data_IF_483963967712
#
_entry.id   IF_483963967712
#
_cell.length_a   1.000
_cell.length_b   1.000
_cell.length_c   1.000
_cell.angle_alpha   90.00
_cell.angle_beta   90.00
_cell.angle_gamma   90.00
#
_symmetry.space_group_name_H-M   'P 1'
#
loop_
_entity.id
_entity.type
_entity.pdbx_description
1 polymer ?
#
# COMPACT_ATOMS: atom_id res chain seq x y z
N UNK A 1 -1.66 -31.08 -21.81
CA UNK A 1 -2.15 -29.66 -21.79
C UNK A 1 -1.59 -28.30 -20.74
N UNK A 2 -1.46 -26.93 -21.98
CA UNK A 2 -1.14 -25.96 -21.09
C UNK A 2 -1.92 -25.14 -20.57
N UNK A 3 -1.68 -24.46 -19.18
CA UNK A 3 -2.64 -23.59 -17.80
C UNK A 3 -3.23 -23.05 -19.39
N UNK A 4 -2.92 -21.99 -20.32
CA UNK A 4 -3.46 -21.29 -20.76
C UNK A 4 -4.79 -21.57 -21.52
N UNK A 5 -4.73 -23.06 -21.88
CA UNK A 5 -5.82 -23.62 -22.53
C UNK A 5 -7.47 -23.98 -21.44
N UNK A 6 -7.19 -23.27 -19.92
CA UNK A 6 -8.26 -23.66 -19.09
C UNK A 6 -8.39 -22.08 -18.97
N UNK A 7 -7.73 -20.93 -19.67
CA UNK A 7 -8.50 -19.64 -19.72
C UNK A 7 -9.33 -18.90 -20.38
N UNK A 8 -10.16 -19.78 -21.86
CA UNK A 8 -10.93 -19.56 -22.31
C UNK A 8 -12.41 -19.58 -22.29
N UNK A 9 -13.01 -19.08 -22.13
CA UNK A 9 -14.75 -18.90 -21.76
C UNK A 9 -15.37 -19.66 -21.13
N UNK A 10 -15.54 -20.26 -20.10
CA UNK A 10 -16.70 -21.48 -19.53
C UNK A 10 -16.38 -23.17 -19.73
N UNK A 11 -14.92 -23.53 -19.12
CA UNK A 11 -14.56 -24.95 -18.82
C UNK A 11 -16.15 -25.49 -18.03
N UNK A 12 -16.45 -26.52 -18.80
CA UNK A 12 -17.21 -27.46 -18.20
C UNK A 12 -16.64 -28.23 -16.58
N UNK A 13 -17.86 -28.09 -15.99
CA UNK A 13 -17.16 -28.98 -14.64
C UNK A 13 -16.49 -30.19 -15.06
N UNK A 14 -17.00 -31.11 -15.84
CA UNK A 14 -16.28 -32.29 -16.59
C UNK A 14 -14.94 -31.84 -16.58
N UNK A 15 -14.95 -30.82 -17.33
CA UNK A 15 -13.81 -30.88 -17.93
C UNK A 15 -12.43 -30.38 -17.19
N UNK A 16 -13.11 -29.52 -16.31
CA UNK A 16 -11.91 -29.60 -15.19
C UNK A 16 -11.52 -30.45 -14.21
N UNK A 17 -12.14 -31.73 -14.17
CA UNK A 17 -12.53 -32.61 -13.24
C UNK A 17 -11.91 -33.56 -14.30
N UNK A 18 -11.57 -34.01 -15.06
CA UNK A 18 -10.46 -34.52 -16.39
C UNK A 18 -8.99 -34.12 -16.25
N UNK A 19 -9.07 -32.51 -16.24
CA UNK A 19 -7.74 -32.04 -16.13
C UNK A 19 -7.10 -32.16 -15.01
N UNK A 20 -8.07 -32.40 -13.80
CA UNK A 20 -7.58 -32.32 -12.34
C UNK A 20 -7.05 -33.59 -12.45
N UNK A 21 -7.51 -34.74 -12.86
CA UNK A 21 -6.85 -36.02 -13.13
C UNK A 21 -5.83 -36.26 -13.61
N UNK A 22 -5.49 -35.65 -14.47
CA UNK A 22 -4.06 -35.64 -15.20
C UNK A 22 -3.30 -34.70 -14.63
N UNK A 23 -3.03 -34.12 -13.56
CA UNK A 23 -2.34 -33.15 -12.77
C UNK A 23 -1.37 -34.38 -12.09
N UNK A 24 -0.07 -34.16 -12.10
CA UNK A 24 0.92 -34.52 -11.05
C UNK A 24 0.58 -34.53 -9.59
N UNK A 25 0.79 -35.75 -9.21
CA UNK A 25 0.57 -35.60 -7.52
C UNK A 25 1.36 -34.71 -6.82
N UNK A 26 1.59 -33.01 -6.16
CA UNK A 26 2.35 -32.52 -5.58
C UNK A 26 3.40 -33.28 -4.75
N UNK A 27 4.67 -32.61 -4.70
CA UNK A 27 5.56 -33.68 -3.98
C UNK A 27 4.88 -33.05 -2.17
N UNK A 28 5.33 -33.86 -1.53
CA UNK A 28 4.76 -33.59 0.08
C UNK A 28 5.31 -32.47 0.73
N UNK A 29 7.18 -32.02 0.53
CA UNK A 29 7.47 -31.03 0.72
C UNK A 29 6.90 -29.60 0.13
N UNK A 30 6.17 -29.85 -1.37
CA UNK A 30 6.05 -28.51 -1.68
C UNK A 30 4.52 -28.42 -1.15
N UNK A 31 3.61 -29.08 -1.03
CA UNK A 31 2.39 -29.10 -0.03
C UNK A 31 2.68 -28.81 1.31
N UNK A 32 3.52 -28.31 1.92
CA UNK A 32 3.86 -28.69 3.31
C UNK A 32 4.57 -27.13 3.24
N UNK A 33 5.45 -26.57 2.04
CA UNK A 33 5.70 -25.33 2.55
C UNK A 33 4.43 -24.64 1.71
N UNK A 34 3.75 -24.83 0.67
CA UNK A 34 2.21 -24.04 0.39
C UNK A 34 1.33 -23.82 1.90
N UNK A 35 1.27 -25.15 2.91
CA UNK A 35 0.93 -24.60 4.04
C UNK A 35 1.21 -23.90 4.90
N UNK A 36 2.47 -23.90 4.93
CA UNK A 36 3.28 -23.08 6.15
C UNK A 36 2.88 -21.48 5.42
N UNK A 37 3.38 -21.45 4.11
CA UNK A 37 2.48 -20.16 3.31
C UNK A 37 1.85 -19.72 3.69
N UNK A 38 0.73 -20.42 3.60
CA UNK A 38 -0.76 -20.08 3.73
C UNK A 38 -1.30 -19.65 5.07
N UNK A 39 -0.36 -20.73 6.35
CA UNK A 39 -0.35 -20.44 7.98
C UNK A 39 -0.03 -18.94 8.11
N UNK A 40 1.36 -18.83 7.56
CA UNK A 40 1.74 -17.11 7.55
C UNK A 40 0.95 -15.92 7.24
N UNK A 41 0.29 -16.45 5.65
CA UNK A 41 -0.63 -15.33 5.33
C UNK A 41 -2.22 -14.84 6.02
N UNK A 42 -1.94 -15.93 6.60
CA UNK A 42 -3.31 -15.86 7.75
C UNK A 42 -3.60 -15.63 9.34
N UNK A 43 -2.39 -15.42 9.31
CA UNK A 43 -1.46 -15.08 10.85
C UNK A 43 -2.36 -13.70 10.79
N UNK A 44 -3.54 -13.63 11.76
CA UNK A 44 -4.57 -12.42 12.43
C UNK A 44 -3.10 -11.40 12.50
N UNK A 45 -3.33 -10.01 11.86
CA UNK A 45 -2.32 -8.87 11.75
C UNK A 45 -1.74 -8.76 13.26
N UNK A 46 -0.89 -9.24 14.24
CA UNK A 46 -0.56 -8.64 15.42
C UNK A 46 -0.87 -7.88 15.63
N UNK A 47 -1.42 -7.06 16.64
CA UNK A 47 -2.15 -5.60 16.65
C UNK A 47 -0.72 -4.66 16.03
N UNK A 48 -0.79 -4.05 15.23
CA UNK A 48 0.55 -3.69 14.73
C UNK A 48 0.93 -2.48 15.21
N UNK A 49 1.47 -2.53 16.18
CA UNK A 49 2.04 -1.18 16.97
C UNK A 49 2.11 -0.25 16.20
N UNK A 50 0.94 0.77 16.82
CA UNK A 50 0.19 1.64 15.09
C UNK A 50 1.61 2.71 15.07
N UNK A 51 1.69 3.38 14.60
CA UNK A 51 2.73 3.90 13.21
C UNK A 51 2.83 4.97 14.57
N UNK A 52 3.91 5.79 14.75
CA UNK A 52 4.22 6.69 15.60
C UNK A 52 3.67 7.69 15.30
N UNK A 53 3.58 8.32 13.68
CA UNK A 53 2.18 9.52 13.55
C UNK A 53 1.14 8.83 13.75
N UNK A 54 0.52 8.15 14.10
CA UNK A 54 -0.95 8.31 14.74
C UNK A 54 -0.77 8.17 16.53
N UNK A 55 0.26 7.91 17.09
CA UNK A 55 0.46 8.11 18.52
C UNK A 55 -0.34 9.48 19.40
N UNK A 56 0.06 10.71 18.52
CA UNK A 56 -0.75 12.00 18.57
C UNK A 56 -2.22 12.00 18.41
N UNK A 57 -2.79 11.11 17.63
CA UNK A 57 -4.12 11.11 17.31
C UNK A 57 -4.91 9.92 18.14
N UNK A 58 -4.00 9.38 18.71
CA UNK A 58 -4.35 8.11 19.93
C UNK A 58 -4.49 8.78 21.65
N UNK A 59 -3.65 9.44 21.20
CA UNK A 59 -3.84 10.54 22.81
C UNK A 59 -4.84 11.11 22.79
N UNK A 60 -5.43 11.89 21.83
CA UNK A 60 -6.11 12.81 21.95
C UNK A 60 -7.56 11.94 21.86
N UNK A 61 -7.78 10.86 21.24
CA UNK A 61 -9.01 9.95 20.52
C UNK A 61 -10.06 9.84 22.07
N UNK A 62 -9.87 10.34 23.17
CA UNK A 62 -10.29 10.40 24.47
C UNK A 62 -10.69 11.46 24.89
N UNK A 63 -11.59 12.11 24.58
CA UNK A 63 -12.44 13.34 25.63
C UNK A 63 -12.35 13.19 26.30
N UNK A 64 -12.47 12.41 26.77
CA UNK A 64 -12.38 11.91 28.92
C UNK A 64 -11.66 12.40 29.37
N UNK A 65 -10.01 12.99 28.97
CA UNK A 65 -9.08 13.46 29.22
C UNK A 65 -8.77 14.44 28.61
N UNK A 66 -9.43 15.68 27.90
CA UNK A 66 -9.21 16.86 27.41
C UNK A 66 -8.79 17.66 28.56
N UNK A 67 -7.69 18.14 28.80
CA UNK A 67 -7.19 19.25 29.76
C UNK A 67 -7.72 19.97 30.65
N UNK A 68 -7.97 20.23 31.60
CA UNK A 68 -8.49 21.49 32.40
C UNK A 68 -8.60 22.80 32.15
N UNK A 69 -9.88 23.13 31.74
CA UNK A 69 -10.29 24.34 31.48
C UNK A 69 -9.21 25.39 32.11
N UNK A 70 -8.09 26.00 31.81
CA UNK A 70 -7.60 27.64 32.55
C UNK A 70 -7.88 28.40 32.10
N UNK A 71 -8.03 29.40 32.55
CA UNK A 71 -8.63 31.15 32.54
C UNK A 71 -7.77 31.51 32.94
N UNK A 72 -7.37 32.38 32.19
CA UNK A 72 -5.79 33.65 32.38
C UNK A 72 -6.88 35.08 32.62
N UNK A 73 -7.73 35.03 32.85
CA UNK A 73 -8.87 36.18 32.62
C UNK A 73 -9.18 36.58 34.60
N UNK A 74 -8.49 37.58 35.19
CA UNK A 74 -8.87 37.21 36.72
C UNK A 74 -10.15 37.77 37.53
N UNK A 75 -11.06 37.97 36.55
CA UNK A 75 -12.41 38.62 37.41
C UNK A 75 -13.16 37.54 36.87
N UNK A 76 -13.78 37.57 35.36
CA UNK A 76 -14.82 36.63 34.79
C UNK A 76 -14.34 35.51 34.52
N UNK A 77 -13.11 34.94 34.47
CA UNK A 77 -12.56 33.16 34.54
C UNK A 77 -12.99 32.44 35.37
N UNK A 78 -13.09 32.72 36.90
CA UNK A 78 -13.05 31.67 37.51
C UNK A 78 -14.84 31.01 37.57
N UNK A 79 -15.41 31.84 37.56
CA UNK A 79 -16.99 32.13 37.07
C UNK A 79 -16.77 31.09 36.12
N UNK A 80 -16.86 31.54 34.87
CA UNK A 80 -16.94 30.77 33.60
C UNK A 80 -16.54 29.29 34.01
N UNK A 81 -15.42 28.87 34.30
CA UNK A 81 -14.69 27.97 34.83
C UNK A 81 -15.19 26.91 35.71
N UNK A 82 -15.57 27.36 36.76
CA UNK A 82 -17.20 26.83 37.53
C UNK A 82 -18.01 26.48 37.12
N UNK A 83 -19.15 27.33 35.81
CA UNK A 83 -20.18 27.08 34.96
C UNK A 83 -19.53 25.40 34.52
N UNK A 84 -18.41 25.94 33.42
CA UNK A 84 -18.21 24.95 32.42
C UNK A 84 -17.93 23.81 33.40
N UNK A 85 -17.04 23.76 34.47
CA UNK A 85 -16.77 22.09 34.95
C UNK A 85 -18.61 21.72 35.73
N UNK A 86 -18.99 22.49 36.25
CA UNK A 86 -20.46 21.83 36.67
C UNK A 86 -21.60 21.39 35.56
N UNK A 87 -21.30 21.90 34.07
CA UNK A 87 -22.04 21.39 33.25
C UNK A 87 -21.57 20.25 32.89
N UNK A 88 -20.34 20.41 32.90
CA UNK A 88 -19.37 18.92 32.62
C UNK A 88 -20.20 17.59 33.27
N UNK A 89 -19.55 18.23 34.93
CA UNK A 89 -20.25 17.44 35.90
C UNK A 89 -21.70 16.76 35.36
N UNK A 90 -22.75 17.34 35.16
CA UNK A 90 -23.91 17.67 35.41
C UNK A 90 -24.51 16.43 33.86
N UNK A 91 -23.61 16.91 32.94
CA UNK A 91 -23.97 16.50 31.37
C UNK A 91 -22.77 15.10 31.45
N UNK A 92 -22.28 14.94 32.27
CA UNK A 92 -20.78 13.97 32.13
C UNK A 92 -21.73 12.49 31.40
N UNK A 93 -22.66 11.93 32.12
CA UNK A 93 -23.17 10.34 31.48
C UNK A 93 -23.48 10.60 30.05
N UNK A 94 -24.14 11.65 29.62
CA UNK A 94 -25.01 11.70 28.13
C UNK A 94 -23.74 12.81 27.49
N UNK A 95 -22.64 13.28 27.40
CA UNK A 95 -21.66 13.74 26.95
C UNK A 95 -20.36 12.45 26.65
N UNK A 96 -20.42 10.77 28.07
CA UNK A 96 -20.00 9.90 28.11
C UNK A 96 -20.53 8.95 26.80
N UNK A 97 -21.72 9.22 26.58
CA UNK A 97 -22.70 8.45 25.94
C UNK A 97 -22.97 8.61 23.98
N UNK A 98 -22.66 9.60 24.23
CA UNK A 98 -22.80 10.83 22.79
C UNK A 98 -21.44 10.70 22.18
N UNK A 99 -20.20 10.82 22.93
CA UNK A 99 -18.87 10.59 22.56
C UNK A 99 -18.29 9.25 22.45
N UNK A 100 -19.60 8.38 22.89
CA UNK A 100 -18.93 6.53 22.59
C UNK A 100 -18.80 6.44 21.23
N UNK A 101 -19.89 6.92 20.95
CA UNK A 101 -19.78 6.55 19.56
C UNK A 101 -19.01 6.91 18.67
N UNK A 102 -18.50 8.52 18.83
CA UNK A 102 -17.36 9.12 18.16
C UNK A 102 -16.19 8.60 18.40
N UNK A 103 -15.65 8.12 19.73
CA UNK A 103 -14.53 7.31 19.72
C UNK A 103 -14.48 6.12 19.42
N UNK A 104 -15.59 5.26 19.15
CA UNK A 104 -15.44 3.93 18.59
C UNK A 104 -15.13 4.31 17.13
N UNK A 105 -16.31 4.99 16.38
CA UNK A 105 -15.73 5.79 15.21
C UNK A 105 -14.13 6.01 14.80
N UNK A 106 -13.85 6.70 15.97
CA UNK A 106 -12.10 7.29 15.73
C UNK A 106 -11.13 6.21 15.85
N UNK A 107 -11.64 5.15 16.89
CA UNK A 107 -10.63 4.06 17.05
C UNK A 107 -10.52 3.07 15.70
N UNK A 108 -11.62 2.84 14.82
CA UNK A 108 -11.99 2.08 13.99
C UNK A 108 -11.21 2.80 12.97
N UNK A 109 -11.51 4.13 12.44
CA UNK A 109 -10.60 4.56 11.59
C UNK A 109 -9.39 4.56 11.77
N UNK A 110 -8.63 4.96 13.08
CA UNK A 110 -7.22 4.85 13.06
C UNK A 110 -6.74 3.23 13.20
N UNK A 111 -7.17 2.77 13.14
CA UNK A 111 -7.10 1.04 13.23
C UNK A 111 -7.15 0.76 11.65
N UNK A 112 -8.37 1.18 11.02
CA UNK A 112 -8.09 1.56 9.30
C UNK A 112 -7.31 2.17 8.82
N UNK A 113 -6.74 3.30 9.37
CA UNK A 113 -5.55 3.71 8.95
C UNK A 113 -4.17 2.80 8.91
N UNK A 114 -4.01 2.54 10.19
CA UNK A 114 -2.92 1.51 10.36
C UNK A 114 -2.83 0.24 9.94
N UNK A 115 -3.80 -0.62 9.60
CA UNK A 115 -3.94 -1.47 8.70
C UNK A 115 -3.52 -1.26 7.22
N UNK A 116 -4.03 -0.18 6.34
CA UNK A 116 -3.81 0.45 5.02
C UNK A 116 -2.35 0.65 5.02
N UNK A 117 -1.78 1.57 5.99
CA UNK A 117 -0.35 1.66 6.04
C UNK A 117 0.79 0.73 6.28
N UNK A 118 0.44 -0.63 6.87
CA UNK A 118 0.89 -2.22 7.06
C UNK A 118 1.04 -2.78 5.69
N UNK A 119 -0.40 -2.60 4.83
CA UNK A 119 -0.95 -3.19 3.46
C UNK A 119 -0.20 -2.58 2.47
N UNK A 120 0.12 -1.27 2.55
CA UNK A 120 1.00 -0.22 1.63
C UNK A 120 2.37 -0.78 1.74
N UNK A 121 3.05 -0.85 3.17
CA UNK A 121 4.58 -1.44 3.68
C UNK A 121 4.93 -3.06 3.30
N UNK A 122 3.70 -3.68 2.87
CA UNK A 122 4.38 -4.88 2.37
C UNK A 122 4.07 -5.01 0.81
N UNK A 123 3.39 -4.19 0.52
CA UNK A 123 3.22 -3.75 -1.15
C UNK A 123 4.53 -3.10 -1.43
N UNK A 124 5.08 -2.23 -0.86
CA UNK A 124 5.96 -1.61 -1.29
C UNK A 124 7.36 -2.55 -1.35
N UNK A 125 7.65 -3.63 -0.12
CA UNK A 125 8.75 -4.52 -0.03
C UNK A 125 8.63 -5.20 -1.35
N UNK A 126 7.24 -6.46 -1.60
CA UNK A 126 6.87 -7.27 -2.51
C UNK A 126 7.40 -6.55 -3.90
N UNK A 127 7.13 -5.18 -4.11
CA UNK A 127 7.12 -4.24 -5.44
C UNK A 127 8.59 -4.46 -5.95
N UNK A 128 9.48 -4.15 -4.73
CA UNK A 128 10.68 -4.37 -4.85
C UNK A 128 11.62 -5.38 -5.06
N UNK A 129 11.11 -6.47 -4.65
CA UNK A 129 11.71 -8.04 -4.36
C UNK A 129 11.13 -8.32 -6.15
N UNK A 130 10.12 -8.30 -6.52
CA UNK A 130 9.04 -8.57 -7.58
C UNK A 130 10.71 -7.98 -8.82
N UNK A 131 10.92 -6.46 -8.69
CA UNK A 131 11.70 -5.98 -9.50
C UNK A 131 12.99 -6.42 -9.78
N UNK A 132 13.51 -6.61 -8.69
CA UNK A 132 14.40 -7.35 -8.84
C UNK A 132 14.57 -8.91 -9.13
N UNK A 133 13.41 -9.79 -9.02
CA UNK A 133 13.23 -10.79 -9.76
C UNK A 133 13.45 -10.66 -11.08
N UNK A 134 12.66 -9.89 -12.22
CA UNK A 134 12.18 -9.14 -13.14
C UNK A 134 13.90 -9.05 -13.70
N UNK A 135 14.36 -7.96 -13.31
CA UNK A 135 15.68 -7.45 -13.38
C UNK A 135 17.12 -8.36 -13.48
N UNK A 136 16.99 -9.47 -12.89
CA UNK A 136 17.53 -11.01 -13.08
C UNK A 136 17.28 -11.82 -13.87
N UNK A 137 15.86 -11.69 -14.42
CA UNK A 137 15.47 -12.31 -15.86
C UNK A 137 16.25 -11.68 -16.88
N UNK A 138 15.65 -10.51 -17.26
CA UNK A 138 16.00 -9.84 -17.96
C UNK A 138 18.12 -9.66 -18.11
N UNK A 139 18.41 -9.72 -17.10
CA UNK A 139 20.07 -9.74 -17.49
C UNK A 139 20.04 -11.26 -17.85
N UNK A 140 19.41 -12.67 -17.33
CA UNK A 140 19.50 -13.78 -18.00
C UNK A 140 19.48 -14.43 -19.38
N UNK A 141 18.03 -13.51 -19.69
CA UNK A 141 17.74 -13.37 -20.99
C UNK A 141 18.62 -12.88 -22.16
N UNK A 142 19.46 -11.47 -22.01
CA UNK A 142 20.34 -11.06 -22.28
C UNK A 142 22.19 -11.79 -22.25
N UNK A 143 22.21 -12.54 -21.53
CA UNK A 143 23.61 -13.30 -21.41
C UNK A 143 23.11 -14.72 -22.08
N UNK A 144 21.59 -14.94 -22.72
CA UNK A 144 21.35 -16.25 -23.22
C UNK A 144 21.13 -15.40 -24.64
N UNK A 145 20.89 -14.27 -25.34
CA UNK A 145 21.09 -13.79 -26.61
C UNK A 145 22.42 -13.87 -26.95
N UNK A 146 22.69 -15.35 -28.24
CA UNK A 146 24.02 -14.81 -28.91
C UNK A 146 24.43 -13.45 -29.27
N UNK A 147 26.20 -13.02 -29.70
CA UNK A 147 26.39 -11.93 -29.77
C UNK A 147 26.25 -11.62 -30.84
N UNK A 148 25.18 -10.43 -31.04
CA UNK A 148 24.49 -10.08 -32.55
C UNK A 148 26.40 -9.75 -32.93
N UNK A 149 26.68 -10.46 -34.10
CA UNK A 149 28.02 -10.51 -34.57
C UNK A 149 27.70 -8.77 -34.96
N UNK A 150 28.89 -8.16 -35.36
CA UNK A 150 29.10 -6.99 -36.29
C UNK A 150 28.73 -7.51 -38.00
N UNK A 151 27.63 -7.09 -37.95
CA UNK A 151 27.52 -7.62 -39.66
C UNK A 151 28.67 -6.32 -39.82
N UNK A 152 29.81 -6.76 -40.74
CA UNK A 152 30.50 -6.19 -41.67
C UNK A 152 30.15 -5.02 -42.71
N UNK A 153 30.62 -4.01 -42.39
CA UNK A 153 30.37 -2.93 -43.22
C UNK A 153 29.98 -3.70 -44.87
N UNK A 154 30.02 -3.17 -45.56
CA UNK A 154 30.21 -2.60 -47.00
C UNK A 154 30.00 -1.18 -47.70
N UNK A 155 30.92 -0.61 -48.52
CA UNK A 155 31.32 0.44 -48.28
C UNK A 155 30.56 1.85 -48.86
N UNK A 156 31.66 2.71 -48.61
CA UNK A 156 31.44 4.15 -48.93
C UNK A 156 30.75 4.51 -50.29
N UNK A 157 30.06 5.21 -50.78
CA UNK A 157 30.38 6.39 -51.72
C UNK A 157 29.44 7.44 -51.60
N UNK A 158 29.84 8.61 -51.89
CA UNK A 158 29.46 10.26 -51.82
C UNK A 158 28.31 10.79 -52.61
N UNK A 159 27.53 11.60 -51.88
CA UNK A 159 27.07 12.55 -52.72
C UNK A 159 26.34 13.71 -51.77
N UNK A 160 26.12 14.69 -51.92
CA UNK A 160 25.48 15.94 -51.73
C UNK A 160 25.26 16.02 -49.90
N UNK A 161 25.68 17.37 -49.41
CA UNK A 161 25.25 18.66 -49.85
C UNK A 161 23.55 18.46 -49.40
N UNK A 162 23.23 19.18 -48.50
CA UNK A 162 23.37 20.09 -48.38
C UNK A 162 22.59 21.19 -46.76
N UNK A 163 23.14 21.86 -46.20
CA UNK A 163 22.34 22.86 -45.49
C UNK A 163 21.47 22.28 -44.39
N UNK A 164 21.67 22.88 -42.63
CA UNK A 164 20.07 23.56 -41.73
C UNK A 164 21.04 23.55 -40.38
N UNK A 165 21.22 24.66 -40.28
CA UNK A 165 21.85 24.87 -39.05
C UNK A 165 20.72 24.73 -37.87
N UNK A 166 20.89 24.35 -36.63
CA UNK A 166 20.76 24.26 -35.35
C UNK A 166 19.75 25.68 -34.62
N UNK A 167 19.53 25.60 -34.09
CA UNK A 167 19.03 25.63 -32.52
C UNK A 167 17.73 25.91 -31.94
N UNK A 168 17.59 24.71 -30.70
CA UNK A 168 17.40 25.24 -29.57
C UNK A 168 15.78 25.26 -28.74
N UNK A 169 16.12 23.93 -27.57
CA UNK A 169 15.21 24.35 -26.57
C UNK A 169 14.59 25.23 -26.02
N UNK A 170 13.55 25.16 -25.87
CA UNK A 170 12.88 25.68 -23.87
C UNK A 170 12.07 26.83 -23.98
N UNK A 171 11.09 26.27 -23.03
CA UNK A 171 9.95 27.45 -22.28
C UNK A 171 8.91 26.68 -21.98
N UNK A 172 8.41 26.53 -20.72
CA UNK A 172 8.15 26.48 -19.31
C UNK A 172 6.76 27.07 -19.53
N UNK A 173 5.54 26.04 -19.19
CA UNK A 173 4.49 27.14 -18.43
C UNK A 173 4.40 25.49 -17.58
N UNK A 174 3.68 25.82 -16.18
CA UNK A 174 2.67 26.63 -15.95
C UNK A 174 2.44 26.76 -14.34
N UNK A 175 2.57 27.81 -13.37
CA UNK A 175 2.16 27.93 -12.38
C UNK A 175 0.90 27.93 -12.30
N UNK A 176 -0.04 26.94 -11.78
CA UNK A 176 -1.75 27.68 -11.21
C UNK A 176 -1.78 28.24 -9.72
N UNK A 177 -2.80 29.03 -9.45
CA UNK A 177 -2.77 30.04 -8.53
C UNK A 177 -3.83 29.52 -7.26
#
# INVERSE_FOLDING_TARGET
MRAEDLISTRPTAEEITESLRQLPTPRPDAVDALRQRFAATHEKPSAASWPPFLEGARIKRDARYADAPSSHRPVVGPALVMAKRAFRLAFQPFINEALRRQVEFNEAILDALALIHEHQRVHARTQTLWRQEVEKRLEQLDAQMPPKTPEAEPPTKPSGEDTGAEPARGKSRRRGR
#
